data_IF_733258736092
#
_entry.id   IF_733258736092
#
_cell.length_a   1.000
_cell.length_b   1.000
_cell.length_c   1.000
_cell.angle_alpha   90.00
_cell.angle_beta   90.00
_cell.angle_gamma   90.00
#
_symmetry.space_group_name_H-M   'P 1'
#
loop_
_entity.id
_entity.type
_entity.pdbx_description
1 polymer ?
#
# COMPACT_ATOMS: atom_id res chain seq x y z
N UNK A 1 9.80 -2.08 -51.70
CA UNK A 1 10.06 -1.56 -50.54
C UNK A 1 10.19 -2.32 -49.39
N UNK A 2 11.48 -2.31 -49.27
CA UNK A 2 11.89 -3.53 -48.31
C UNK A 2 11.76 -2.74 -46.60
N UNK A 3 10.75 -3.67 -45.81
CA UNK A 3 10.34 -3.53 -44.72
C UNK A 3 11.23 -3.98 -43.62
N UNK A 4 12.38 -3.05 -43.07
CA UNK A 4 13.11 -3.05 -42.18
C UNK A 4 12.69 -3.66 -41.10
N UNK A 5 12.96 -4.79 -41.01
CA UNK A 5 13.07 -5.83 -39.59
C UNK A 5 13.86 -4.64 -38.43
N UNK A 6 13.09 -4.14 -37.60
CA UNK A 6 13.44 -3.92 -36.44
C UNK A 6 13.40 -4.93 -35.26
N UNK A 7 14.81 -5.86 -35.17
CA UNK A 7 14.78 -6.15 -34.12
C UNK A 7 14.81 -5.40 -32.66
N UNK A 8 14.28 -6.25 -31.79
CA UNK A 8 13.91 -5.73 -30.30
C UNK A 8 15.16 -5.77 -29.20
N UNK A 9 15.68 -4.44 -29.39
CA UNK A 9 16.83 -4.63 -29.05
C UNK A 9 16.65 -4.94 -27.90
N UNK A 10 17.72 -5.97 -26.98
CA UNK A 10 18.05 -7.11 -25.83
C UNK A 10 18.36 -6.07 -24.84
N UNK A 11 17.54 -5.95 -23.95
CA UNK A 11 18.01 -4.68 -22.96
C UNK A 11 19.25 -5.51 -22.24
N UNK A 12 19.71 -4.19 -21.77
CA UNK A 12 21.16 -4.66 -21.33
C UNK A 12 20.78 -5.26 -19.78
N UNK A 13 22.12 -6.39 -19.54
CA UNK A 13 21.93 -7.39 -18.49
C UNK A 13 21.63 -5.93 -17.22
N UNK A 14 22.36 -5.23 -16.49
CA UNK A 14 22.06 -4.41 -16.18
C UNK A 14 20.79 -3.22 -15.50
N UNK A 15 20.06 -3.10 -16.61
CA UNK A 15 18.96 -3.01 -16.21
C UNK A 15 17.72 -3.78 -16.13
N UNK A 16 18.03 -5.50 -16.54
CA UNK A 16 17.42 -6.36 -15.68
C UNK A 16 17.98 -6.37 -14.44
N UNK A 17 18.51 -6.21 -14.09
CA UNK A 17 19.69 -6.75 -12.48
C UNK A 17 18.41 -5.45 -11.72
N UNK A 18 18.68 -4.26 -12.15
CA UNK A 18 18.10 -2.93 -11.30
C UNK A 18 16.82 -3.45 -10.91
N UNK A 19 15.91 -3.30 -12.40
CA UNK A 19 14.30 -3.71 -12.15
C UNK A 19 14.01 -4.49 -11.76
N UNK A 20 14.97 -5.83 -11.48
CA UNK A 20 14.38 -7.01 -10.12
C UNK A 20 14.77 -6.58 -9.10
N UNK A 21 15.89 -5.46 -8.50
CA UNK A 21 16.34 -5.10 -7.13
C UNK A 21 14.62 -4.15 -7.28
N UNK A 22 14.65 -2.94 -7.66
CA UNK A 22 13.27 -2.22 -7.78
C UNK A 22 11.90 -3.19 -7.01
N UNK A 23 11.66 -4.40 -8.23
CA UNK A 23 10.58 -5.28 -7.52
C UNK A 23 10.78 -6.27 -6.24
N UNK A 24 11.63 -6.59 -5.74
CA UNK A 24 11.82 -7.02 -4.45
C UNK A 24 11.97 -6.17 -3.96
N UNK A 25 12.12 -5.25 -3.74
CA UNK A 25 12.29 -3.78 -2.50
C UNK A 25 10.88 -3.56 -2.37
N UNK A 26 10.38 -3.74 -3.41
CA UNK A 26 8.48 -3.38 -3.17
C UNK A 26 7.71 -4.72 -2.81
N UNK A 27 8.34 -5.71 -3.05
CA UNK A 27 8.00 -7.03 -2.19
C UNK A 27 7.67 -7.01 -1.22
N UNK A 28 8.85 -6.16 -0.44
CA UNK A 28 9.78 -6.12 1.11
C UNK A 28 8.79 -5.08 1.90
N UNK A 29 8.10 -4.08 0.78
CA UNK A 29 7.64 -2.96 1.74
C UNK A 29 6.12 -3.18 2.60
N UNK A 30 5.35 -4.41 2.18
CA UNK A 30 4.68 -5.05 3.12
C UNK A 30 5.32 -5.89 4.31
N UNK A 31 6.05 -6.79 3.78
CA UNK A 31 6.60 -6.87 5.63
C UNK A 31 7.16 -6.38 6.57
N UNK A 32 7.98 -4.98 5.98
CA UNK A 32 8.31 -3.90 6.82
C UNK A 32 7.12 -2.99 7.22
N UNK A 33 6.10 -2.39 6.50
CA UNK A 33 5.17 -1.52 7.01
C UNK A 33 4.58 -2.74 7.90
N UNK A 34 3.80 -4.11 7.73
CA UNK A 34 3.06 -4.20 8.52
C UNK A 34 3.96 -4.83 10.01
N UNK A 35 4.90 -5.52 9.87
CA UNK A 35 6.32 -5.81 11.35
C UNK A 35 6.58 -4.13 11.83
N UNK A 36 6.85 -3.16 11.24
CA UNK A 36 6.96 -1.92 11.67
C UNK A 36 5.92 -1.53 13.01
N UNK A 37 4.23 -1.52 12.17
CA UNK A 37 2.91 -1.16 12.36
C UNK A 37 2.64 -2.13 13.70
N UNK A 38 3.36 -3.30 13.75
CA UNK A 38 3.03 -4.43 14.96
C UNK A 38 3.88 -4.10 16.42
N UNK A 39 5.11 -4.17 15.88
CA UNK A 39 6.22 -3.83 16.93
C UNK A 39 5.91 -2.51 17.46
N UNK A 40 5.43 -1.11 16.80
CA UNK A 40 5.09 0.07 17.06
C UNK A 40 4.01 -0.21 18.21
N UNK A 41 2.39 -0.68 17.74
CA UNK A 41 0.94 -0.71 18.45
C UNK A 41 1.68 -1.66 19.86
N UNK A 42 2.91 -2.76 19.64
CA UNK A 42 2.63 -3.69 20.60
C UNK A 42 3.69 -3.19 21.73
N UNK A 43 4.28 -2.25 21.61
CA UNK A 43 5.39 -1.84 22.48
C UNK A 43 5.12 -0.57 22.64
N UNK A 44 4.23 0.20 21.79
CA UNK A 44 3.83 1.95 22.78
C UNK A 44 2.99 2.07 23.41
N UNK A 45 3.35 2.77 24.52
CA UNK A 45 2.05 2.71 25.57
C UNK A 45 1.24 3.69 25.05
N UNK A 46 -0.16 3.30 25.61
CA UNK A 46 -1.66 3.84 25.36
C UNK A 46 -1.82 3.15 23.88
N UNK A 47 -1.18 2.71 23.04
CA UNK A 47 -1.86 2.39 22.07
C UNK A 47 -2.89 1.02 22.04
N UNK A 48 -3.47 1.24 21.84
CA UNK A 48 -4.82 0.39 21.28
C UNK A 48 -5.40 -0.31 19.41
N UNK A 49 -4.85 -1.57 19.01
CA UNK A 49 -5.54 -2.03 17.65
C UNK A 49 -7.19 -1.98 18.12
N UNK A 50 -7.91 -1.97 18.51
CA UNK A 50 -9.69 -1.58 18.54
C UNK A 50 -9.85 -0.29 18.64
N UNK A 51 -8.89 0.96 18.61
CA UNK A 51 -9.40 2.08 18.69
C UNK A 51 -8.61 3.50 17.77
N UNK A 52 -7.57 2.57 17.82
CA UNK A 52 -6.04 3.50 17.30
C UNK A 52 -6.24 2.95 15.66
N UNK A 53 -6.02 3.49 14.67
CA UNK A 53 -5.21 3.22 13.05
C UNK A 53 -3.97 3.02 13.34
N UNK A 54 -3.62 2.34 12.69
CA UNK A 54 -1.66 2.38 12.93
C UNK A 54 -0.90 3.05 12.06
N UNK A 55 -2.18 4.61 11.40
CA UNK A 55 -0.88 5.97 11.31
C UNK A 55 -1.48 6.70 12.52
N UNK A 56 -1.95 6.66 13.57
CA UNK A 56 -1.94 7.75 14.55
C UNK A 56 -0.32 7.11 15.29
N UNK A 57 0.02 6.26 14.91
CA UNK A 57 1.99 5.77 15.39
C UNK A 57 2.64 6.95 15.05
N UNK A 58 2.33 7.61 14.06
CA UNK A 58 2.96 8.79 13.62
C UNK A 58 2.93 9.64 14.62
N UNK A 59 2.48 9.92 15.46
CA UNK A 59 2.40 10.99 16.83
C UNK A 59 3.22 10.67 17.98
N UNK A 60 3.61 11.42 18.97
CA UNK A 60 4.33 11.56 19.90
C UNK A 60 5.77 10.79 20.20
N UNK A 61 6.18 10.90 20.70
CA UNK A 61 7.81 10.90 21.04
C UNK A 61 8.70 9.65 20.02
N UNK A 62 8.47 8.83 19.49
CA UNK A 62 8.43 7.82 18.50
C UNK A 62 7.68 7.55 17.05
N UNK A 63 7.01 8.83 17.09
CA UNK A 63 6.28 9.69 15.75
C UNK A 63 6.97 9.16 14.63
N UNK A 64 8.53 9.95 14.07
CA UNK A 64 9.01 9.22 13.11
C UNK A 64 9.46 8.29 13.15
N UNK A 65 9.25 7.23 13.61
CA UNK A 65 9.10 5.85 13.11
C UNK A 65 8.53 5.15 12.19
N UNK A 66 7.26 5.84 12.61
CA UNK A 66 6.05 5.45 11.63
C UNK A 66 5.98 6.56 10.80
N UNK A 67 6.36 7.36 10.56
CA UNK A 67 6.74 8.83 9.80
C UNK A 67 7.91 7.61 8.53
N UNK A 68 9.08 7.04 8.74
CA UNK A 68 9.55 6.91 7.89
C UNK A 68 9.34 5.35 7.60
N UNK A 69 8.72 4.72 8.01
CA UNK A 69 7.91 3.49 7.44
C UNK A 69 7.00 3.79 6.52
N UNK A 70 6.16 4.93 6.82
CA UNK A 70 5.49 5.27 5.27
C UNK A 70 5.97 5.84 4.09
N UNK A 71 7.73 6.28 4.39
CA UNK A 71 8.25 6.99 3.38
C UNK A 71 9.26 6.17 2.68
N UNK A 72 9.65 5.00 3.78
CA UNK A 72 10.19 3.92 2.81
C UNK A 72 9.73 2.75 2.33
N UNK A 73 8.34 2.64 3.08
CA UNK A 73 7.42 1.54 2.11
C UNK A 73 6.94 2.49 0.85
N UNK A 74 6.48 3.42 0.71
CA UNK A 74 5.63 4.21 -0.10
C UNK A 74 7.09 4.65 -1.67
N UNK A 75 8.39 5.05 -1.19
CA UNK A 75 9.30 4.53 -1.96
C UNK A 75 9.17 3.41 -2.64
N UNK A 76 9.45 2.71 -2.44
CA UNK A 76 10.20 1.10 -2.57
C UNK A 76 8.62 0.66 -3.28
N UNK A 77 7.39 1.09 -2.69
CA UNK A 77 6.12 0.99 -3.94
C UNK A 77 6.23 2.05 -5.82
N UNK A 78 7.00 2.99 -5.26
CA UNK A 78 7.25 3.90 -6.58
C UNK A 78 8.24 2.84 -7.50
N UNK A 79 9.28 2.45 -6.64
CA UNK A 79 10.70 2.00 -7.05
C UNK A 79 9.99 0.97 -8.15
N UNK A 80 9.13 -0.17 -7.16
CA UNK A 80 8.45 -1.45 -7.83
C UNK A 80 7.50 -1.21 -9.12
N UNK A 81 6.40 0.04 -9.52
CA UNK A 81 6.10 0.53 -10.34
C UNK A 81 7.19 0.70 -11.29
N UNK A 82 7.68 1.92 -11.28
CA UNK A 82 8.84 2.04 -12.26
C UNK A 82 9.70 0.78 -12.65
N UNK A 83 9.70 -0.32 -12.33
CA UNK A 83 9.71 -1.83 -12.96
C UNK A 83 8.84 -2.26 -13.38
N UNK A 84 7.53 -2.43 -13.03
CA UNK A 84 6.78 -2.91 -13.67
C UNK A 84 6.23 -2.49 -14.79
N UNK A 85 6.31 -0.70 -15.15
CA UNK A 85 6.34 -0.22 -16.41
C UNK A 85 7.14 -0.95 -17.92
N UNK A 86 8.36 -1.57 -17.06
CA UNK A 86 9.09 -2.10 -18.11
C UNK A 86 9.19 -3.65 -18.15
N UNK A 87 8.70 -4.08 -17.19
CA UNK A 87 8.98 -5.86 -17.40
C UNK A 87 7.42 -6.31 -17.13
N UNK A 88 6.30 -5.80 -17.55
CA UNK A 88 5.30 -6.21 -18.01
C UNK A 88 4.47 -5.05 -18.88
N UNK A 89 4.88 -5.31 -20.17
CA UNK A 89 4.03 -3.84 -21.00
C UNK A 89 2.94 -4.83 -21.94
N UNK A 90 2.58 -5.88 -21.66
CA UNK A 90 1.41 -6.68 -22.28
C UNK A 90 0.77 -6.25 -20.71
N UNK A 91 0.85 -5.28 -20.03
CA UNK A 91 0.49 -5.13 -18.58
C UNK A 91 -0.73 -4.13 -18.98
N UNK A 92 -1.68 -3.69 -18.62
CA UNK A 92 -2.05 -2.45 -18.51
C UNK A 92 -1.66 -1.48 -17.62
N UNK A 93 -1.66 -0.43 -18.45
CA UNK A 93 -0.67 0.90 -18.09
C UNK A 93 -1.09 1.46 -16.78
N UNK A 94 -2.52 1.05 -16.15
CA UNK A 94 -2.84 1.23 -14.84
C UNK A 94 -2.55 0.76 -13.92
N UNK A 95 -1.80 -0.72 -13.95
CA UNK A 95 -1.54 -1.45 -12.52
C UNK A 95 0.02 -0.56 -12.02
N UNK A 96 1.11 -0.16 -12.81
CA UNK A 96 1.95 0.45 -12.35
C UNK A 96 1.58 2.00 -11.79
N UNK A 97 0.68 2.77 -12.68
CA UNK A 97 0.26 4.10 -12.59
C UNK A 97 -0.07 4.11 -10.82
N UNK A 98 -1.12 3.80 -10.84
CA UNK A 98 -1.70 2.59 -9.65
C UNK A 98 -1.16 2.56 -8.17
N UNK A 99 0.23 1.44 -8.53
CA UNK A 99 1.02 1.69 -7.81
C UNK A 99 1.89 2.68 -7.11
N UNK A 100 2.07 3.81 -8.18
CA UNK A 100 3.01 5.21 -8.18
C UNK A 100 2.25 6.22 -7.39
N UNK A 101 0.97 6.01 -7.72
CA UNK A 101 -0.27 7.05 -6.81
C UNK A 101 -0.37 6.03 -5.16
N UNK A 102 -0.19 4.99 -5.34
CA UNK A 102 -0.04 4.25 -3.95
C UNK A 102 1.09 5.06 -2.88
N UNK A 103 2.30 4.46 -3.64
CA UNK A 103 3.22 5.24 -2.97
C UNK A 103 3.46 6.49 -2.87
N UNK A 104 3.27 7.24 -3.48
CA UNK A 104 2.66 8.89 -3.60
C UNK A 104 1.84 8.97 -2.80
N UNK A 105 0.91 8.36 -1.97
CA UNK A 105 -0.28 8.57 -0.61
C UNK A 105 0.66 8.27 0.33
N UNK A 106 1.30 6.78 0.30
CA UNK A 106 2.08 6.53 1.87
C UNK A 106 2.90 7.53 1.72
N UNK A 107 3.84 8.27 1.06
CA UNK A 107 4.83 9.57 1.30
C UNK A 107 3.88 10.46 1.45
N UNK A 108 3.11 11.34 1.29
CA UNK A 108 1.87 11.59 2.02
C UNK A 108 1.79 11.99 3.07
N UNK A 109 1.19 10.39 3.41
CA UNK A 109 0.78 10.14 5.12
C UNK A 109 1.63 10.38 5.85
N UNK A 110 3.48 10.17 5.28
CA UNK A 110 4.42 10.48 6.23
C UNK A 110 4.87 11.55 6.46
N UNK A 111 4.57 12.53 5.40
CA UNK A 111 4.95 13.70 5.72
C UNK A 111 4.41 14.84 5.92
N UNK A 112 2.43 14.71 5.78
CA UNK A 112 1.43 15.17 6.69
C UNK A 112 1.29 14.02 7.93
N UNK A 113 2.21 14.05 8.70
CA UNK A 113 1.37 13.20 9.94
C UNK A 113 -0.43 13.15 10.38
N UNK A 114 -0.48 12.27 11.08
CA UNK A 114 -1.81 12.09 11.35
C UNK A 114 -1.87 12.96 12.99
N UNK A 115 -3.52 13.26 13.09
CA UNK A 115 -3.55 14.08 14.52
C UNK A 115 -3.38 12.72 15.36
N UNK A 116 -2.88 13.37 16.82
CA UNK A 116 -3.21 12.85 18.19
C UNK A 116 -4.64 12.72 18.34
N UNK A 117 -5.40 11.44 18.78
CA UNK A 117 -6.50 11.31 18.83
C UNK A 117 -7.19 10.06 19.50
N UNK A 118 -7.95 9.96 20.52
CA UNK A 118 -8.74 9.09 21.51
C UNK A 118 -7.80 8.88 22.44
N UNK A 119 -7.22 9.72 22.97
CA UNK A 119 -5.93 8.99 24.12
C UNK A 119 -4.12 8.41 23.71
N UNK A 120 -4.63 8.67 22.16
CA UNK A 120 -2.63 8.40 21.91
C UNK A 120 -2.72 9.60 21.35
N UNK A 121 -1.40 9.80 21.56
CA UNK A 121 -0.60 9.17 22.66
C UNK A 121 -0.55 9.67 24.08
N UNK A 122 -0.05 9.06 25.32
CA UNK A 122 -0.13 9.29 26.21
C UNK A 122 -0.17 10.61 26.62
N UNK A 123 -1.15 11.41 27.58
CA UNK A 123 -1.25 12.86 27.60
C UNK A 123 -2.58 13.49 27.00
N UNK A 124 -2.94 12.78 25.46
CA UNK A 124 -3.87 12.94 24.61
C UNK A 124 -5.23 13.19 24.91
N UNK A 125 -6.18 13.88 25.34
CA UNK A 125 -7.93 13.94 25.52
C UNK A 125 -8.35 13.00 24.78
N UNK A 126 -9.30 11.89 25.56
CA UNK A 126 -10.20 10.71 24.97
C UNK A 126 -11.25 11.88 23.77
N UNK A 127 -11.97 10.78 23.16
CA UNK A 127 -12.68 11.14 21.76
C UNK A 127 -12.17 11.42 20.49
N UNK A 128 -12.79 11.91 19.46
CA UNK A 128 -13.02 12.18 18.57
C UNK A 128 -11.51 13.52 17.54
N UNK A 129 -11.10 14.34 18.79
CA UNK A 129 -9.89 14.72 18.49
C UNK A 129 -10.72 16.08 17.49
N UNK A 130 -9.43 17.01 17.22
CA UNK A 130 -9.80 17.64 16.15
C UNK A 130 -8.94 17.82 14.96
N UNK A 131 -9.13 17.63 13.83
CA UNK A 131 -8.51 17.55 12.32
C UNK A 131 -8.07 18.83 12.41
N UNK A 132 -6.62 19.09 11.97
CA UNK A 132 -5.52 20.14 11.78
C UNK A 132 -5.53 19.92 10.80
N UNK A 133 -5.30 21.26 9.65
CA UNK A 133 -4.58 21.03 8.53
C UNK A 133 -3.84 19.56 7.59
N UNK A 134 -2.63 19.59 8.80
CA UNK A 134 -2.07 18.21 8.16
C UNK A 134 -2.34 17.10 8.34
N UNK A 135 -3.62 16.50 9.35
CA UNK A 135 -3.91 15.58 9.74
C UNK A 135 -5.48 15.78 8.30
N UNK A 136 -5.52 16.70 8.31
CA UNK A 136 -6.59 16.65 6.65
C UNK A 136 -5.76 16.31 5.65
N UNK A 137 -4.93 16.56 5.41
CA UNK A 137 -3.84 15.95 4.39
C UNK A 137 -3.11 14.82 4.49
N UNK A 138 -3.08 14.34 5.97
CA UNK A 138 -2.42 12.76 5.76
C UNK A 138 -4.45 11.86 5.13
N UNK A 139 -5.61 12.19 5.50
CA UNK A 139 -6.37 11.40 4.93
C UNK A 139 -6.68 11.59 3.76
N UNK A 140 -6.36 12.52 2.81
CA UNK A 140 -6.26 12.66 1.76
C UNK A 140 -5.15 11.89 1.24
N UNK A 141 -4.40 12.27 1.43
CA UNK A 141 -3.07 10.78 1.21
C UNK A 141 -3.57 9.49 1.36
N UNK A 142 -3.80 9.31 2.66
CA UNK A 142 -4.37 7.77 3.07
C UNK A 142 -5.67 7.74 2.31
N UNK A 143 -6.30 8.16 1.59
CA UNK A 143 -7.54 8.12 0.46
C UNK A 143 -7.16 7.68 -0.75
N UNK A 144 -6.25 8.63 -1.51
CA UNK A 144 -5.37 8.23 -2.73
C UNK A 144 -4.55 6.89 -2.54
N UNK A 145 -3.96 6.44 -1.49
CA UNK A 145 -3.49 5.37 -1.09
C UNK A 145 -4.50 4.07 -1.81
N UNK A 146 -5.70 4.35 -0.69
CA UNK A 146 -6.21 3.28 -0.33
C UNK A 146 -7.38 2.89 -1.58
N UNK A 147 -8.20 3.97 -2.92
CA UNK A 147 -8.52 3.82 -3.58
C UNK A 147 -7.62 3.35 -4.63
N UNK A 148 -6.35 3.46 -4.50
CA UNK A 148 -5.77 3.18 -5.35
C UNK A 148 -5.37 1.20 -5.88
N UNK A 149 -5.01 1.21 -4.52
CA UNK A 149 -4.56 -0.18 -3.78
C UNK A 149 -6.13 -0.94 -4.54
N UNK A 150 -7.38 -0.55 -3.99
CA UNK A 150 -8.96 -1.11 -4.42
C UNK A 150 -8.85 -1.20 -5.59
N UNK A 151 -8.56 0.01 -6.62
CA UNK A 151 -8.73 0.08 -8.10
C UNK A 151 -7.55 -1.35 -8.76
N UNK A 152 -6.51 -1.22 -8.34
CA UNK A 152 -5.03 -2.27 -8.54
C UNK A 152 -5.80 -3.59 -8.39
N UNK A 153 -5.96 -3.98 -6.88
CA UNK A 153 -6.80 -5.33 -6.88
C UNK A 153 -8.23 -5.70 -7.93
N UNK A 154 -9.15 -4.87 -8.13
CA UNK A 154 -10.30 -5.16 -9.13
C UNK A 154 -9.91 -4.93 -10.84
N UNK A 155 -8.59 -4.07 -10.87
CA UNK A 155 -8.22 -4.17 -12.32
C UNK A 155 -7.60 -5.73 -12.45
N UNK A 156 -6.72 -6.41 -11.94
CA UNK A 156 -5.79 -6.97 -11.54
C UNK A 156 -7.17 -8.40 -11.46
N UNK A 157 -7.97 -8.42 -10.71
CA UNK A 157 -8.72 -9.62 -10.59
C UNK A 157 -9.84 -10.08 -11.89
N UNK A 158 -10.03 -8.35 -12.89
CA UNK A 158 -10.56 -8.44 -14.25
C UNK A 158 -9.89 -9.50 -14.86
N UNK A 159 -8.42 -8.64 -15.26
CA UNK A 159 -7.61 -9.29 -15.78
C UNK A 159 -7.34 -10.48 -15.69
N UNK A 160 -7.00 -10.99 -14.44
CA UNK A 160 -6.77 -12.60 -13.83
C UNK A 160 -7.95 -13.46 -14.48
N UNK A 161 -9.30 -12.96 -14.72
CA UNK A 161 -10.23 -14.01 -15.55
C UNK A 161 -10.08 -14.21 -16.40
N UNK A 162 -10.04 -13.06 -17.31
CA UNK A 162 -9.77 -12.67 -18.99
C UNK A 162 -8.75 -13.72 -19.31
N UNK A 163 -7.76 -13.93 -18.69
CA UNK A 163 -6.76 -15.21 -18.09
C UNK A 163 -7.16 -16.67 -18.30
N UNK A 164 -8.03 -16.49 -17.61
CA UNK A 164 -8.37 -17.85 -17.04
C UNK A 164 -7.98 -18.13 -15.59
N UNK A 165 -7.10 -17.07 -15.27
CA UNK A 165 -6.58 -17.43 -13.27
C UNK A 165 -7.63 -17.38 -12.60
N UNK A 166 -8.61 -18.53 -12.10
CA UNK A 166 -9.78 -17.92 -11.57
C UNK A 166 -9.25 -17.90 -9.99
N UNK A 167 -8.51 -18.57 -9.63
CA UNK A 167 -7.72 -18.31 -8.14
C UNK A 167 -7.29 -16.68 -8.01
N UNK A 168 -6.39 -16.38 -8.71
CA UNK A 168 -5.60 -15.34 -8.40
C UNK A 168 -6.76 -13.79 -8.66
N UNK A 169 -7.98 -13.84 -9.59
CA UNK A 169 -9.22 -13.08 -9.52
C UNK A 169 -9.72 -13.26 -8.53
N UNK A 170 -10.60 -14.10 -7.60
CA UNK A 170 -11.05 -13.93 -6.91
C UNK A 170 -10.49 -13.67 -5.62
N UNK A 171 -8.70 -13.76 -5.19
CA UNK A 171 -8.41 -13.37 -4.27
C UNK A 171 -8.02 -11.66 -4.21
N UNK A 172 -7.95 -11.56 -5.54
CA UNK A 172 -7.43 -9.94 -5.76
C UNK A 172 -8.78 -9.37 -6.10
N UNK A 173 -9.79 -10.03 -6.33
CA UNK A 173 -11.23 -9.37 -6.08
C UNK A 173 -11.73 -9.56 -4.38
N UNK A 174 -11.74 -10.08 -3.65
CA UNK A 174 -11.51 -10.50 -2.27
C UNK A 174 -10.98 -9.56 -1.80
N UNK A 175 -9.77 -9.31 -1.86
CA UNK A 175 -9.04 -8.23 -1.21
C UNK A 175 -9.67 -6.79 -1.34
N UNK A 176 -9.43 -6.43 -2.75
CA UNK A 176 -9.80 -5.29 -2.92
C UNK A 176 -10.99 -4.49 -2.09
N UNK A 177 -12.46 -5.97 -2.23
CA UNK A 177 -13.89 -5.82 -1.66
C UNK A 177 -13.63 -5.66 -0.50
N UNK A 178 -12.94 -6.12 0.43
CA UNK A 178 -13.06 -6.89 1.42
C UNK A 178 -12.02 -5.26 2.13
N UNK A 179 -11.39 -4.91 1.43
CA UNK A 179 -10.03 -3.87 1.62
C UNK A 179 -11.35 -2.39 1.94
N UNK A 180 -12.15 -2.03 0.47
CA UNK A 180 -13.37 -1.11 0.70
C UNK A 180 -14.40 -1.47 1.65
N UNK A 181 -14.76 -2.29 2.14
CA UNK A 181 -15.87 -2.72 3.06
C UNK A 181 -15.35 -1.89 4.61
N UNK A 182 -14.01 -2.55 4.61
CA UNK A 182 -13.81 -2.48 5.80
C UNK A 182 -13.09 -1.13 6.51
N UNK A 183 -12.89 -0.17 4.96
CA UNK A 183 -12.40 1.35 5.34
C UNK A 183 -13.99 2.23 5.75
N UNK A 184 -14.89 1.84 4.81
CA UNK A 184 -15.69 2.08 4.50
C UNK A 184 -16.72 2.00 5.80
N UNK A 185 -16.57 0.66 6.57
CA UNK A 185 -17.26 0.45 7.82
C UNK A 185 -16.67 1.25 8.92
N UNK A 186 -15.17 1.54 9.19
CA UNK A 186 -14.39 1.84 9.94
C UNK A 186 -15.26 3.52 9.59
N UNK A 187 -15.13 4.60 8.71
CA UNK A 187 -15.43 5.77 8.60
C UNK A 187 -16.61 5.90 9.31
N UNK A 188 -17.92 5.09 8.77
CA UNK A 188 -19.27 4.91 8.49
C UNK A 188 -19.38 5.05 10.36
N UNK A 189 -18.99 3.78 10.87
CA UNK A 189 -19.50 3.57 12.52
C UNK A 189 -17.60 2.55 12.62
N UNK A 190 -17.42 4.21 13.27
CA UNK A 190 -16.10 3.60 14.09
C UNK A 190 -16.16 2.86 15.60
N UNK A 191 -15.28 2.29 15.76
CA UNK A 191 -15.59 0.84 17.27
C UNK A 191 -14.73 -0.03 17.02
N UNK A 192 -14.36 -0.81 18.15
CA UNK A 192 -13.72 -2.22 17.88
C UNK A 192 -13.62 -3.00 16.93
N UNK A 193 -14.48 -3.71 16.65
CA UNK A 193 -14.86 -4.33 15.16
C UNK A 193 -14.50 -3.64 14.23
N UNK A 194 -14.83 -2.30 13.61
CA UNK A 194 -14.56 -1.70 12.47
C UNK A 194 -13.05 -1.39 12.72
N UNK A 195 -12.20 -0.91 13.57
CA UNK A 195 -11.14 -0.67 13.65
C UNK A 195 -10.47 -1.59 13.75
N UNK A 196 -10.44 -3.01 14.28
CA UNK A 196 -9.79 -4.10 13.96
C UNK A 196 -10.13 -4.54 12.64
N UNK A 197 -10.84 -4.48 12.07
CA UNK A 197 -11.58 -4.84 10.75
C UNK A 197 -11.05 -4.28 9.58
N UNK A 198 -10.56 -2.93 9.75
CA UNK A 198 -9.77 -1.98 8.71
C UNK A 198 -7.95 -2.67 9.08
N UNK A 199 -7.53 -2.83 10.48
CA UNK A 199 -5.95 -3.46 10.84
C UNK A 199 -5.69 -4.47 9.94
N UNK A 200 -6.66 -5.66 9.41
CA UNK A 200 -6.56 -6.86 8.92
C UNK A 200 -6.30 -6.61 7.74
N UNK A 201 -7.82 -5.56 7.10
CA UNK A 201 -8.13 -5.00 5.91
C UNK A 201 -6.33 -4.27 5.31
N UNK A 202 -5.86 -3.61 5.84
CA UNK A 202 -4.81 -3.35 5.66
C UNK A 202 -3.18 -4.22 5.25
N UNK A 203 -3.40 -4.98 6.31
CA UNK A 203 -2.39 -6.31 6.71
C UNK A 203 -2.85 -7.01 5.35
N UNK A 204 -3.68 -7.56 4.85
CA UNK A 204 -4.59 -8.35 3.65
C UNK A 204 -4.14 -7.77 1.86
N UNK A 205 -4.38 -5.91 2.56
CA UNK A 205 -3.78 -5.02 1.64
C UNK A 205 -2.06 -5.41 1.07
N UNK A 206 -1.59 -5.40 2.23
CA UNK A 206 0.32 -5.68 1.83
C UNK A 206 0.71 -6.75 1.72
N UNK A 207 -0.31 -8.03 1.96
CA UNK A 207 -0.06 -9.44 1.98
C UNK A 207 -0.12 -9.42 0.19
N UNK A 208 -1.10 -8.61 -0.03
CA UNK A 208 -1.46 -9.12 -1.37
C UNK A 208 -0.73 -8.08 -2.57
N UNK A 209 0.02 -7.01 -2.21
CA UNK A 209 1.07 -6.44 -2.96
C UNK A 209 2.17 -6.75 -3.17
N UNK A 210 2.80 -7.75 -2.05
CA UNK A 210 3.78 -8.31 -1.91
C UNK A 210 3.58 -9.74 -2.89
N UNK A 211 2.74 -10.41 -2.76
CA UNK A 211 2.09 -11.63 -3.29
C UNK A 211 2.18 -11.31 -4.73
N UNK A 212 1.54 -10.42 -5.38
CA UNK A 212 2.13 -9.99 -6.77
C UNK A 212 3.36 -9.20 -7.37
N UNK A 213 3.87 -8.66 -6.50
CA UNK A 213 5.23 -8.17 -6.71
C UNK A 213 6.01 -9.23 -7.27
N UNK A 214 6.03 -10.38 -6.11
CA UNK A 214 6.67 -11.90 -5.70
C UNK A 214 6.29 -12.43 -7.56
N UNK A 215 5.10 -12.72 -7.38
CA UNK A 215 4.66 -13.19 -9.26
C UNK A 215 5.38 -12.88 -10.19
N UNK A 216 5.42 -11.35 -10.14
CA UNK A 216 6.28 -10.40 -11.27
C UNK A 216 7.56 -11.12 -11.08
N UNK A 217 8.51 -11.14 -10.31
CA UNK A 217 9.72 -11.42 -10.07
C UNK A 217 9.79 -12.97 -10.34
N UNK A 218 9.03 -13.54 -10.63
CA UNK A 218 9.02 -15.26 -10.73
C UNK A 218 8.84 -15.59 -11.78
N UNK A 219 7.97 -14.72 -12.70
CA UNK A 219 7.25 -15.54 -14.04
C UNK A 219 7.63 -14.26 -15.08
N UNK A 220 8.01 -12.54 -14.46
CA UNK A 220 8.06 -11.93 -16.07
C UNK A 220 6.97 -11.34 -15.97
N UNK A 221 5.96 -12.02 -15.65
CA UNK A 221 4.48 -11.11 -15.51
C UNK A 221 3.56 -10.58 -14.79
N UNK A 222 2.72 -9.48 -14.76
CA UNK A 222 1.82 -8.91 -13.99
C UNK A 222 0.15 -9.60 -14.04
#
# INVERSE_FOLDING_TARGET
MTKAMTFPLARPAEAVGRDRLLLVGGMLAGPIFVGSALVQGFTRDGFDFRRHPVSVLSTGELGWIQILTFLVTGLLAIGAARALTRVAPDGTVWLPRLFTLYGIGLVGAGVFSADPGDGFPAGTPRGPGQISWHGGLHFLAAAVAFVSLIVAAVLLARRSARSGDRVRAGLSLAVGAYFAVAWIAMIVAPGPVTMVGFGVAVTAGWVWVTAVLAQVVRTGRS
#
